data_IF_714572710836
#
_entry.id   IF_714572710836
#
_cell.length_a   1.000
_cell.length_b   1.000
_cell.length_c   1.000
_cell.angle_alpha   90.00
_cell.angle_beta   90.00
_cell.angle_gamma   90.00
#
_symmetry.space_group_name_H-M   'P 1'
#
loop_
_entity.id
_entity.type
_entity.pdbx_description
1 polymer ?
#
# COMPACT_ATOMS: atom_id res chain seq x y z
N UNK A 1 13.18 -7.25 31.66
CA UNK A 1 11.25 -6.91 31.53
C UNK A 1 10.78 -6.40 30.65
N UNK A 2 11.12 -6.05 29.36
CA UNK A 2 10.12 -6.35 28.35
C UNK A 2 10.50 -7.41 27.55
N UNK A 3 11.65 -7.64 27.03
CA UNK A 3 11.77 -9.08 26.69
C UNK A 3 11.51 -10.54 26.98
N UNK A 4 10.98 -10.33 28.10
CA UNK A 4 10.55 -11.86 28.65
C UNK A 4 9.25 -11.52 28.77
N UNK A 5 8.43 -11.20 29.20
CA UNK A 5 7.37 -10.62 29.11
C UNK A 5 6.80 -10.79 27.78
N UNK A 6 7.13 -9.83 26.52
CA UNK A 6 6.51 -10.05 25.75
C UNK A 6 6.93 -12.04 25.11
N UNK A 7 7.98 -12.61 25.66
CA UNK A 7 8.06 -14.22 25.06
C UNK A 7 6.84 -14.73 25.49
N UNK A 8 6.75 -14.08 26.83
CA UNK A 8 5.21 -15.14 27.66
C UNK A 8 3.76 -14.71 27.03
N UNK A 9 3.46 -13.72 26.80
CA UNK A 9 2.53 -13.58 25.89
C UNK A 9 2.73 -13.79 24.28
N UNK A 10 3.51 -14.17 23.52
CA UNK A 10 3.72 -14.95 22.24
C UNK A 10 3.52 -15.85 22.62
N UNK A 11 3.84 -17.12 23.67
CA UNK A 11 3.59 -18.56 23.83
C UNK A 11 2.19 -18.29 24.43
N UNK A 12 1.45 -17.33 24.84
CA UNK A 12 0.25 -17.92 25.25
C UNK A 12 -0.94 -17.30 24.88
N UNK A 13 -0.91 -16.38 23.47
CA UNK A 13 -1.46 -16.19 22.90
C UNK A 13 -2.02 -17.05 21.62
N UNK A 14 -2.30 -17.72 21.72
CA UNK A 14 -3.16 -18.84 21.13
C UNK A 14 -3.13 -17.96 19.18
N UNK A 15 -4.46 -17.00 19.18
CA UNK A 15 -4.60 -16.16 18.04
C UNK A 15 -3.43 -15.68 17.62
N UNK A 16 -1.91 -15.35 18.50
CA UNK A 16 -0.74 -14.83 17.77
C UNK A 16 -0.54 -15.83 17.02
N UNK A 17 0.06 -17.39 18.06
CA UNK A 17 0.56 -18.39 16.91
C UNK A 17 -0.02 -18.47 15.71
N UNK A 18 -1.42 -18.71 16.08
CA UNK A 18 -2.08 -19.35 14.44
C UNK A 18 -2.25 -18.11 13.63
N UNK A 19 -1.91 -16.87 13.71
CA UNK A 19 -1.64 -15.81 12.49
C UNK A 19 -0.01 -16.03 12.64
N UNK A 20 0.97 -16.48 12.65
CA UNK A 20 1.97 -16.13 12.70
C UNK A 20 2.73 -16.88 11.62
N UNK A 21 3.66 -16.24 10.35
CA UNK A 21 3.81 -16.63 9.54
C UNK A 21 2.49 -16.96 8.27
N UNK A 22 1.34 -16.58 8.12
CA UNK A 22 0.25 -16.56 7.45
C UNK A 22 0.27 -15.26 6.78
N UNK A 23 0.93 -14.85 5.75
CA UNK A 23 0.68 -13.91 4.90
C UNK A 23 -0.38 -13.83 4.42
N UNK A 24 -1.58 -14.54 4.07
CA UNK A 24 -2.63 -13.89 3.38
C UNK A 24 -3.62 -13.51 3.74
N UNK A 25 -3.62 -13.14 5.54
CA UNK A 25 -4.78 -11.94 5.53
C UNK A 25 -4.15 -10.40 6.26
N UNK A 26 -2.64 -10.12 5.45
CA UNK A 26 -2.78 -9.11 5.09
C UNK A 26 -3.14 -8.22 3.93
N UNK A 27 -4.21 -8.97 3.07
CA UNK A 27 -4.91 -8.63 2.24
C UNK A 27 -6.23 -8.87 2.20
N UNK A 28 -6.85 -7.84 1.19
CA UNK A 28 -8.41 -7.98 1.27
C UNK A 28 -8.67 -9.28 0.12
N UNK A 29 -9.74 -9.63 -0.39
CA UNK A 29 -9.91 -10.98 -1.00
C UNK A 29 -9.84 -10.05 -2.88
N UNK A 30 -9.91 -8.57 -2.54
CA UNK A 30 -9.33 -8.04 -3.84
C UNK A 30 -7.81 -7.92 -4.36
N UNK A 31 -7.22 -8.46 -3.15
CA UNK A 31 -5.60 -8.31 -3.76
C UNK A 31 -5.08 -6.74 -2.73
N UNK A 32 -5.69 -5.94 -2.19
CA UNK A 32 -5.21 -5.16 -1.57
C UNK A 32 -4.61 -4.95 0.24
N UNK A 33 -3.44 -4.38 0.25
CA UNK A 33 -3.48 -4.79 1.83
C UNK A 33 -4.23 -4.29 3.02
N UNK A 34 -4.24 -4.45 3.86
CA UNK A 34 -5.23 -4.07 4.82
C UNK A 34 -4.75 -2.57 5.42
N UNK A 35 -3.34 -2.70 4.74
CA UNK A 35 -2.42 -1.37 5.07
C UNK A 35 -2.48 -0.19 4.47
N UNK A 36 -2.94 -0.43 3.38
CA UNK A 36 -3.28 0.44 2.17
C UNK A 36 -4.79 1.32 2.39
N UNK A 37 -5.72 0.67 3.48
CA UNK A 37 -6.82 1.07 3.39
C UNK A 37 -7.08 1.53 5.19
N UNK A 38 -6.47 1.02 6.03
CA UNK A 38 -6.69 1.29 7.43
C UNK A 38 -5.35 1.76 8.15
N UNK A 39 -5.55 2.83 8.37
CA UNK A 39 -4.67 3.82 9.39
C UNK A 39 -4.07 3.34 10.50
N UNK A 40 -2.84 2.68 10.45
CA UNK A 40 -2.21 2.60 12.06
C UNK A 40 -2.46 3.57 12.71
N UNK A 41 -1.81 3.45 14.02
CA UNK A 41 -2.16 4.44 15.50
C UNK A 41 -0.85 5.44 15.29
N UNK A 42 0.02 4.58 14.64
CA UNK A 42 1.57 4.80 14.89
C UNK A 42 1.23 5.91 13.01
N UNK A 43 0.84 6.02 12.62
CA UNK A 43 0.59 7.19 11.38
C UNK A 43 0.31 8.52 11.75
N UNK A 44 2.00 9.36 11.36
CA UNK A 44 2.36 10.65 11.71
C UNK A 44 1.95 11.12 10.72
N UNK A 45 1.58 10.67 9.66
CA UNK A 45 0.84 11.91 8.59
C UNK A 45 -0.07 12.23 8.49
N UNK A 46 -1.18 11.25 9.09
CA UNK A 46 -2.44 10.92 8.92
C UNK A 46 -3.13 10.79 8.12
N UNK A 47 -3.06 10.58 6.87
CA UNK A 47 -3.16 10.15 5.55
C UNK A 47 -2.44 8.69 5.15
N UNK A 48 -2.90 7.23 4.98
CA UNK A 48 -2.49 6.32 4.45
C UNK A 48 -1.91 6.34 2.79
N UNK A 49 -0.76 5.69 3.10
CA UNK A 49 -0.10 5.60 1.82
C UNK A 49 0.43 7.06 1.71
N UNK A 50 0.98 7.91 2.21
CA UNK A 50 1.42 8.73 2.13
C UNK A 50 2.37 9.51 3.26
N UNK A 51 3.66 9.57 2.56
CA UNK A 51 5.21 9.72 4.03
C UNK A 51 5.97 10.86 3.42
N UNK A 52 6.24 11.53 4.51
CA UNK A 52 7.48 12.53 3.86
C UNK A 52 8.50 12.38 3.76
N UNK A 53 9.67 12.50 3.08
CA UNK A 53 11.02 12.02 2.85
C UNK A 53 11.75 13.06 3.39
N UNK A 54 12.27 13.48 4.35
CA UNK A 54 13.25 14.31 5.14
C UNK A 54 14.43 14.27 4.08
N UNK A 55 15.23 13.66 3.00
CA UNK A 55 16.14 13.12 2.53
C UNK A 55 16.17 14.29 1.09
N UNK A 56 15.07 13.95 0.52
CA UNK A 56 14.66 14.95 -0.82
C UNK A 56 13.88 16.11 -0.50
N UNK A 57 13.00 15.86 0.94
CA UNK A 57 12.35 16.85 0.97
C UNK A 57 10.78 17.11 0.18
N UNK A 58 9.99 15.81 -0.13
CA UNK A 58 9.64 15.50 -0.93
C UNK A 58 8.07 14.51 0.05
N UNK A 59 7.01 14.79 -0.80
CA UNK A 59 5.55 14.31 -0.39
C UNK A 59 5.71 12.45 -1.16
N UNK A 60 5.40 11.55 -0.46
CA UNK A 60 5.61 10.25 -1.26
C UNK A 60 4.34 9.76 -1.04
N UNK A 61 3.75 9.62 -2.36
CA UNK A 61 2.74 8.48 -2.06
C UNK A 61 2.74 7.54 -2.61
N UNK A 62 1.95 6.21 -2.18
CA UNK A 62 2.11 4.95 -2.96
C UNK A 62 1.37 4.55 -2.41
N UNK A 63 0.19 3.77 -3.37
CA UNK A 63 -0.42 2.77 -3.32
C UNK A 63 -0.75 1.37 -4.33
N UNK A 64 -1.03 0.22 -3.64
CA UNK A 64 -0.46 -1.05 -3.77
C UNK A 64 -2.18 -1.72 -4.37
N UNK A 65 -2.31 -2.32 -5.24
CA UNK A 65 -3.75 -2.49 -5.46
C UNK A 65 -3.08 -4.06 -6.41
N UNK A 66 -4.05 -5.15 -5.95
CA UNK A 66 -3.56 -6.83 -6.73
C UNK A 66 -2.06 -6.99 -6.68
N UNK A 67 -1.22 -7.03 -5.75
CA UNK A 67 0.40 -6.88 -5.97
C UNK A 67 1.19 -5.54 -6.51
N UNK A 68 0.80 -5.28 -7.02
CA UNK A 68 1.80 -3.96 -7.94
C UNK A 68 1.46 -2.93 -7.35
N UNK A 69 2.12 -1.98 -7.39
CA UNK A 69 2.13 -0.57 -7.27
C UNK A 69 1.78 0.38 -8.60
N UNK A 70 -0.15 0.93 -8.35
CA UNK A 70 -0.59 1.57 -9.15
C UNK A 70 0.14 3.07 -8.80
N UNK A 71 0.00 3.48 -7.91
CA UNK A 71 0.27 5.02 -7.50
C UNK A 71 1.98 4.46 -6.35
N UNK A 72 3.12 5.23 -7.68
CA UNK A 72 4.09 5.96 -6.77
C UNK A 72 4.98 6.75 -7.11
N UNK A 73 4.65 7.86 -6.17
CA UNK A 73 4.96 9.10 -6.84
C UNK A 73 5.15 10.13 -5.58
N UNK A 74 6.22 10.98 -6.07
CA UNK A 74 6.53 11.94 -4.92
C UNK A 74 6.06 13.70 -5.82
N UNK A 75 5.75 14.20 -4.73
CA UNK A 75 5.08 15.60 -4.71
C UNK A 75 5.49 16.56 -4.18
N UNK A 76 5.45 17.88 -4.19
CA UNK A 76 5.97 19.33 -3.62
C UNK A 76 5.08 19.42 -1.80
N UNK A 77 3.96 19.30 -2.37
CA UNK A 77 3.31 19.49 -1.13
C UNK A 77 2.23 18.59 -0.79
N UNK A 78 1.90 18.03 0.89
CA UNK A 78 0.95 17.14 1.42
C UNK A 78 -0.53 16.97 0.16
N UNK A 79 -0.80 18.39 -0.05
CA UNK A 79 -1.53 18.41 -0.48
C UNK A 79 -2.76 17.85 -1.69
N UNK A 80 -1.31 17.83 -2.41
CA UNK A 80 -1.13 17.25 -3.87
C UNK A 80 -0.71 15.20 -3.62
N UNK A 81 0.29 15.11 -2.79
CA UNK A 81 0.04 13.72 -2.56
C UNK A 81 -1.18 13.36 -2.21
N UNK A 82 -1.84 13.73 -0.99
CA UNK A 82 -3.44 13.70 -0.93
C UNK A 82 -3.99 13.00 -1.99
N UNK A 83 -4.48 13.67 -2.46
CA UNK A 83 -4.99 14.16 -3.82
C UNK A 83 -4.79 12.99 -4.63
N UNK A 84 -3.48 12.85 -5.19
CA UNK A 84 -2.92 12.05 -6.17
C UNK A 84 -3.67 10.93 -5.37
N UNK A 85 -3.51 10.58 -3.78
CA UNK A 85 -4.07 9.56 -3.42
C UNK A 85 -5.27 8.71 -3.36
N UNK A 86 -6.14 9.89 -3.27
CA UNK A 86 -7.62 9.73 -3.12
C UNK A 86 -7.89 9.62 -4.44
N UNK A 87 -7.56 10.24 -5.57
CA UNK A 87 -7.66 9.84 -7.00
C UNK A 87 -7.41 8.48 -7.39
N UNK A 88 -6.13 7.95 -7.32
CA UNK A 88 -6.11 6.65 -7.38
C UNK A 88 -6.48 5.74 -6.58
N UNK A 89 -7.72 6.12 -5.35
CA UNK A 89 -8.31 5.24 -4.36
C UNK A 89 -9.86 4.98 -5.38
N UNK A 90 -9.96 6.42 -5.75
CA UNK A 90 -11.49 6.57 -6.34
C UNK A 90 -11.46 5.50 -7.73
N UNK A 91 -9.91 5.85 -8.38
CA UNK A 91 -9.94 5.18 -9.81
C UNK A 91 -9.92 3.20 -9.65
N UNK A 92 -9.38 2.89 -8.44
CA UNK A 92 -8.62 1.50 -8.33
C UNK A 92 -9.74 0.76 -7.48
N UNK A 93 -9.97 1.50 -5.92
CA UNK A 93 -10.96 0.83 -5.16
C UNK A 93 -12.76 1.01 -5.33
N UNK A 94 -12.62 2.49 -5.77
CA UNK A 94 -14.31 2.76 -5.68
C UNK A 94 -14.93 2.12 -7.37
N UNK A 95 -13.69 2.59 -8.20
CA UNK A 95 -14.57 2.48 -9.68
C UNK A 95 -14.31 0.61 -9.91
N UNK A 96 -15.02 -0.42 -9.52
CA UNK A 96 -14.63 -1.92 -10.46
C UNK A 96 -14.20 -1.68 -11.55
N UNK A 97 -13.88 -1.87 -12.69
CA UNK A 97 -13.62 -2.79 -13.79
C UNK A 97 -13.92 -3.98 -13.76
N UNK A 98 -14.84 -4.41 -13.59
CA UNK A 98 -14.86 -6.21 -13.59
C UNK A 98 -14.14 -6.63 -15.16
N UNK A 99 -12.76 -7.13 -15.03
CA UNK A 99 -11.99 -7.79 -16.26
C UNK A 99 -12.02 -7.14 -17.46
N UNK A 100 -11.03 -6.52 -17.50
CA UNK A 100 -10.71 -6.01 -18.71
C UNK A 100 -9.07 -5.79 -19.08
N UNK A 101 -8.43 -7.08 -19.05
CA UNK A 101 -7.09 -7.03 -20.23
C UNK A 101 -6.30 -5.71 -19.86
N UNK A 102 -4.34 -6.14 -19.82
CA UNK A 102 -3.74 -5.34 -19.91
C UNK A 102 -2.61 -6.52 -20.44
N UNK A 103 -3.12 -7.66 -21.06
CA UNK A 103 -1.75 -7.89 -22.51
C UNK A 103 -1.71 -6.71 -23.15
N UNK A 104 -0.08 -6.56 -23.47
CA UNK A 104 0.11 -5.38 -24.10
C UNK A 104 0.21 -3.87 -24.03
N UNK A 105 1.41 -2.74 -24.02
CA UNK A 105 2.20 -2.90 -24.88
C UNK A 105 3.43 -2.77 -24.10
N UNK A 106 4.82 -3.30 -24.09
CA UNK A 106 5.84 -3.03 -24.33
C UNK A 106 6.21 -1.83 -25.71
N UNK A 107 6.76 -0.67 -25.19
CA UNK A 107 7.05 0.09 -26.53
C UNK A 107 8.17 -0.74 -27.16
N UNK A 108 8.35 -0.67 -28.04
CA UNK A 108 9.32 -1.06 -28.80
C UNK A 108 9.19 -0.38 -30.54
N UNK A 109 9.90 0.82 -30.55
CA UNK A 109 10.63 1.23 -31.70
C UNK A 109 10.98 0.07 -33.49
N UNK A 110 10.87 0.34 -34.15
CA UNK A 110 11.14 1.49 -35.11
C UNK A 110 10.58 1.24 -36.32
N UNK A 111 10.23 2.50 -37.03
CA UNK A 111 10.03 3.03 -38.56
C UNK A 111 10.81 2.93 -39.04
N UNK A 112 10.36 2.70 -40.45
CA UNK A 112 10.96 3.20 -41.98
C UNK A 112 12.82 2.94 -42.30
N UNK A 113 13.55 1.57 -42.96
CA UNK A 113 13.35 2.16 -44.53
C UNK A 113 13.99 0.60 -45.33
#
# INVERSE_FOLDING_TARGET
MRRDQSREVAQTNEQFQKNVGNSTHFFNEDGVPFASIRRSKRNKSGHVGVSYDKKTNRWVSRLMYDGHYVLLKTFETFDEAVEARENAEDRYLKNKPQSADTSASSPSSDSNH
#
